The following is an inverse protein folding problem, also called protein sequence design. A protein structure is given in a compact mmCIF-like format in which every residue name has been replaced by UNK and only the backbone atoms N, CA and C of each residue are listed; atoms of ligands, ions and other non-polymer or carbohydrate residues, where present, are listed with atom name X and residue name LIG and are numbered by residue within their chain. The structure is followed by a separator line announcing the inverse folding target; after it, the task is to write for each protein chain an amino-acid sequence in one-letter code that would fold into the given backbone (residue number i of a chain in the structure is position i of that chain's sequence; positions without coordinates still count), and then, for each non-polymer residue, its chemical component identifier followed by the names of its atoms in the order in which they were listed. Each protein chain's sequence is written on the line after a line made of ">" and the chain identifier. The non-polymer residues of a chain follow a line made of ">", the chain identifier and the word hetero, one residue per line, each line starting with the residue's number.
data_IF_265178497581
#
_entry.id   IF_265178497581
#
_cell.length_a   1.000
_cell.length_b   1.000
_cell.length_c   1.000
_cell.angle_alpha   90.00
_cell.angle_beta   90.00
_cell.angle_gamma   90.00
#
_symmetry.space_group_name_H-M   'P 1'
#
loop_
_entity.id
_entity.type
_entity.pdbx_description
1 polymer ?
#
# COMPACT_ATOMS: atom_id res chain seq x y z
N UNK A 1 18.30 -25.70 -10.85
CA UNK A 1 17.26 -24.97 -10.14
C UNK A 1 15.88 -24.63 -11.25
N UNK A 2 15.10 -25.31 -11.16
CA UNK A 2 13.72 -24.84 -12.16
C UNK A 2 13.41 -23.33 -11.47
N UNK A 3 12.64 -22.55 -12.69
CA UNK A 3 12.19 -21.23 -12.15
C UNK A 3 10.97 -21.82 -11.00
N UNK A 4 10.08 -22.62 -11.67
CA UNK A 4 8.79 -23.22 -10.38
C UNK A 4 10.09 -23.28 -9.24
N UNK A 5 10.82 -23.55 -8.74
CA UNK A 5 11.43 -24.08 -7.55
C UNK A 5 11.74 -22.69 -7.11
N UNK A 6 12.71 -21.74 -7.83
CA UNK A 6 12.71 -20.25 -7.11
C UNK A 6 11.50 -19.84 -7.26
N UNK A 7 10.28 -19.68 -7.84
CA UNK A 7 9.04 -19.26 -7.45
C UNK A 7 9.00 -19.41 -5.91
N UNK A 8 8.95 -20.63 -5.66
CA UNK A 8 8.01 -21.15 -4.49
C UNK A 8 8.95 -20.94 -2.81
N UNK A 9 10.34 -20.88 -3.38
CA UNK A 9 11.32 -19.93 -2.51
C UNK A 9 11.27 -18.74 -2.22
N UNK A 10 10.46 -18.09 -3.53
CA UNK A 10 10.92 -16.67 -3.40
C UNK A 10 9.34 -16.28 -2.10
N UNK A 11 8.29 -17.28 -2.52
CA UNK A 11 7.16 -17.09 -1.92
C UNK A 11 7.39 -17.40 -0.69
N UNK A 12 8.24 -18.37 -0.14
CA UNK A 12 8.40 -18.83 1.51
C UNK A 12 9.16 -17.80 2.05
N UNK A 13 10.41 -17.30 1.63
CA UNK A 13 11.16 -15.93 2.19
C UNK A 13 9.91 -14.70 2.13
N UNK A 14 8.64 -14.43 1.56
CA UNK A 14 7.90 -13.12 1.54
C UNK A 14 7.29 -13.85 2.81
N UNK A 15 7.01 -14.60 2.91
CA UNK A 15 6.10 -15.60 4.00
C UNK A 15 6.72 -15.72 5.37
N UNK A 16 7.85 -15.65 5.37
CA UNK A 16 8.49 -15.64 6.48
C UNK A 16 8.83 -14.19 6.94
N UNK A 17 9.33 -13.44 6.19
CA UNK A 17 9.24 -12.13 6.68
C UNK A 17 7.88 -10.88 6.98
N UNK A 18 6.87 -11.94 6.86
CA UNK A 18 5.61 -11.17 6.57
C UNK A 18 4.33 -10.17 5.65
N UNK A 19 5.59 -10.45 4.43
CA UNK A 19 5.34 -9.57 3.47
C UNK A 19 3.63 -10.04 2.48
N UNK A 20 2.95 -10.30 3.17
CA UNK A 20 1.60 -11.27 2.69
C UNK A 20 1.10 -9.93 0.89
N UNK A 21 1.16 -8.92 1.32
CA UNK A 21 0.53 -8.45 0.07
C UNK A 21 1.64 -8.39 -1.18
N UNK A 22 2.25 -8.38 -0.85
CA UNK A 22 3.93 -9.08 -1.94
C UNK A 22 3.46 -9.88 -2.27
N UNK A 23 3.49 -10.89 -1.44
CA UNK A 23 3.38 -12.52 -1.62
C UNK A 23 2.00 -12.63 -2.66
N UNK A 24 1.12 -11.91 -2.45
CA UNK A 24 -0.56 -12.10 -2.85
C UNK A 24 -0.32 -11.76 -4.49
N UNK A 25 0.60 -10.01 -4.62
CA UNK A 25 0.88 -9.29 -5.93
C UNK A 25 1.82 -10.05 -6.96
N UNK A 26 2.69 -10.94 -6.38
CA UNK A 26 3.75 -11.20 -7.10
C UNK A 26 4.07 -11.97 -8.25
N UNK A 27 2.32 -12.61 -8.78
CA UNK A 27 2.24 -13.39 -9.56
C UNK A 27 1.88 -12.19 -11.11
N UNK A 28 1.02 -11.26 -10.33
CA UNK A 28 0.91 -10.01 -11.27
C UNK A 28 1.92 -9.17 -11.76
N UNK A 29 3.01 -8.85 -10.85
CA UNK A 29 3.88 -7.89 -10.86
C UNK A 29 5.02 -8.81 -11.61
N UNK A 30 5.29 -10.18 -11.53
CA UNK A 30 6.30 -10.73 -12.85
C UNK A 30 5.76 -11.26 -14.25
N UNK A 31 4.27 -11.28 -14.20
CA UNK A 31 3.58 -10.99 -15.89
C UNK A 31 4.09 -9.61 -15.91
N UNK A 32 3.72 -8.41 -15.49
CA UNK A 32 3.79 -7.17 -15.79
C UNK A 32 5.41 -6.65 -16.35
N UNK A 33 6.22 -7.33 -15.26
CA UNK A 33 7.70 -7.29 -15.24
C UNK A 33 8.35 -7.75 -16.80
N UNK A 34 7.77 -8.93 -16.93
CA UNK A 34 7.92 -9.40 -18.00
C UNK A 34 7.30 -9.18 -19.74
N UNK A 35 6.64 -8.42 -19.66
CA UNK A 35 5.58 -7.57 -20.53
C UNK A 35 5.87 -6.12 -21.20
N UNK A 36 6.34 -5.62 -19.88
CA UNK A 36 6.99 -4.26 -19.74
C UNK A 36 8.45 -3.95 -20.03
N UNK A 37 9.01 -4.80 -19.90
CA UNK A 37 10.98 -5.51 -19.67
C UNK A 37 11.44 -4.86 -18.65
N UNK A 38 10.84 -4.57 -17.33
CA UNK A 38 11.13 -3.77 -16.58
C UNK A 38 12.78 -4.17 -16.10
N UNK A 39 13.40 -3.32 -15.24
CA UNK A 39 14.25 -3.50 -14.74
C UNK A 39 14.23 -3.75 -13.07
N UNK A 40 14.93 -4.99 -12.85
CA UNK A 40 15.06 -5.86 -11.85
C UNK A 40 14.96 -4.93 -10.45
N UNK A 41 15.44 -3.70 -10.72
CA UNK A 41 15.29 -2.81 -9.47
C UNK A 41 13.50 -1.80 -9.75
N UNK A 42 13.20 -1.68 -10.56
CA UNK A 42 12.01 -1.63 -10.73
C UNK A 42 10.69 -2.24 -10.66
N UNK A 43 11.25 -3.46 -10.76
CA UNK A 43 10.19 -4.89 -10.22
C UNK A 43 10.20 -4.79 -8.70
N UNK A 44 11.34 -4.99 -8.10
CA UNK A 44 11.45 -4.87 -6.53
C UNK A 44 10.63 -4.19 -6.02
N UNK A 45 11.28 -2.66 -6.44
CA UNK A 45 10.10 -1.53 -6.18
C UNK A 45 8.67 -1.47 -6.41
N UNK A 46 7.98 -2.03 -7.22
CA UNK A 46 7.20 -2.43 -7.31
C UNK A 46 6.41 -3.25 -6.33
N UNK A 47 7.01 -4.36 -6.66
CA UNK A 47 6.51 -4.88 -5.28
C UNK A 47 6.67 -4.82 -4.07
N UNK A 48 7.49 -4.36 -3.51
CA UNK A 48 7.89 -3.79 -2.07
C UNK A 48 6.66 -2.70 -1.62
N UNK A 49 6.64 -1.68 -2.70
CA UNK A 49 5.42 -0.49 -2.36
C UNK A 49 4.18 -1.27 -2.36
N UNK A 50 3.78 -2.26 -3.16
CA UNK A 50 2.25 -2.99 -2.76
C UNK A 50 2.13 -3.20 -1.03
N UNK A 51 3.19 -3.33 -0.54
CA UNK A 51 3.57 -4.03 1.23
C UNK A 51 3.64 -2.84 1.89
N UNK A 52 4.21 -1.61 1.00
CA UNK A 52 4.32 -1.01 1.97
C UNK A 52 3.20 0.56 2.01
N UNK A 53 2.38 0.17 0.99
CA UNK A 53 0.93 0.78 0.72
C UNK A 53 -0.10 0.10 2.22
N UNK A 54 -0.03 -1.24 1.96
CA UNK A 54 -1.00 -2.23 3.01
C UNK A 54 -0.40 -1.84 4.13
N UNK A 55 0.85 -1.80 4.51
CA UNK A 55 1.48 -1.39 6.00
C UNK A 55 1.01 -0.61 6.66
N UNK A 56 0.34 0.92 5.79
CA UNK A 56 0.48 2.47 5.82
C UNK A 56 -0.73 1.94 5.81
N UNK A 57 -1.40 1.58 5.29
CA UNK A 57 -3.38 1.28 5.69
C UNK A 57 -3.25 0.66 6.86
N UNK A 58 -2.92 -0.31 7.15
CA UNK A 58 -3.41 -0.85 8.40
C UNK A 58 -2.88 -0.24 9.06
N UNK A 59 -1.92 0.44 9.54
CA UNK A 59 -1.92 1.59 10.35
C UNK A 59 -2.39 2.85 10.85
N UNK A 60 -2.33 3.52 9.71
CA UNK A 60 -3.51 4.57 9.67
C UNK A 60 -5.08 3.91 9.86
N UNK A 61 -5.73 2.79 9.66
CA UNK A 61 -7.02 2.12 10.23
C UNK A 61 -6.84 2.15 11.55
N UNK A 62 -5.74 1.21 12.20
CA UNK A 62 -5.11 1.28 13.42
C UNK A 62 -5.66 2.48 14.30
N UNK A 63 -4.74 3.45 14.03
CA UNK A 63 -4.52 4.86 14.80
C UNK A 63 -5.78 5.69 14.99
N UNK A 64 -6.95 5.68 13.30
CA UNK A 64 -8.23 6.37 13.26
C UNK A 64 -8.85 5.77 14.26
N UNK A 65 -8.66 4.08 14.13
CA UNK A 65 -10.13 3.19 15.37
C UNK A 65 -9.58 3.95 17.14
N UNK A 66 -8.11 4.14 17.27
CA UNK A 66 -8.12 4.48 18.58
C UNK A 66 -8.16 6.26 18.86
N UNK A 67 -7.90 6.89 17.56
CA UNK A 67 -8.49 8.15 18.01
C UNK A 67 -9.53 8.66 18.71
N UNK A 68 -10.51 8.27 18.97
CA UNK A 68 -11.44 8.49 19.67
C UNK A 68 -12.15 9.93 19.04
N UNK A 69 -11.97 10.09 17.45
CA UNK A 69 -12.68 11.05 16.79
C UNK A 69 -14.31 10.97 17.27
N UNK A 70 -14.97 12.02 16.76
CA UNK A 70 -16.28 11.72 17.40
C UNK A 70 -17.19 11.22 15.91
N UNK A 71 -16.10 11.60 15.05
CA UNK A 71 -17.05 11.50 13.40
C UNK A 71 -15.79 11.61 12.72
N UNK A 72 -15.62 10.86 11.52
CA UNK A 72 -14.51 10.98 10.56
C UNK A 72 -14.55 12.25 9.46
N UNK A 73 -14.74 13.67 10.45
CA UNK A 73 -14.69 15.10 9.93
C UNK A 73 -13.44 15.03 8.84
N UNK A 74 -13.72 15.69 7.51
CA UNK A 74 -12.77 15.89 6.63
C UNK A 74 -13.10 17.67 6.28
N UNK A 75 -12.03 18.33 5.71
CA UNK A 75 -11.86 19.06 5.70
C UNK A 75 -13.21 19.86 4.38
N UNK A 76 -13.25 19.02 3.72
CA UNK A 76 -14.40 18.63 3.04
C UNK A 76 -15.68 18.94 3.60
N UNK A 77 -16.27 18.91 4.95
CA UNK A 77 -16.95 18.28 5.47
C UNK A 77 -16.82 19.98 6.34
N UNK A 78 -16.09 20.72 6.39
CA UNK A 78 -15.95 22.07 7.03
C UNK A 78 -17.30 23.07 6.65
N UNK A 79 -17.67 23.46 7.36
CA UNK A 79 -18.82 24.36 7.58
C UNK A 79 -18.18 25.95 7.63
N UNK A 80 -18.05 26.37 6.50
CA UNK A 80 -17.53 27.66 6.19
C UNK A 80 -18.61 28.63 6.19
N UNK A 81 -20.22 28.66 6.30
CA UNK A 81 -21.11 29.30 6.65
C UNK A 81 -20.80 29.45 8.24
N UNK A 82 -20.35 28.71 9.01
CA UNK A 82 -20.51 29.04 10.53
C UNK A 82 -19.02 29.62 10.98
N UNK A 83 -18.39 29.85 9.92
CA UNK A 83 -17.14 30.30 10.29
C UNK A 83 -16.41 31.48 9.13
N UNK A 84 -17.26 32.65 8.98
CA UNK A 84 -17.12 33.35 7.87
C UNK A 84 -15.28 33.91 7.79
N UNK A 85 -14.58 33.57 8.92
CA UNK A 85 -13.47 34.10 8.60
C UNK A 85 -12.11 33.24 8.09
N UNK A 86 -13.04 32.43 7.85
CA UNK A 86 -11.69 31.57 6.95
C UNK A 86 -11.55 31.71 6.17
N UNK A 87 -10.69 31.80 5.10
CA UNK A 87 -11.03 31.69 3.71
C UNK A 87 -10.99 30.57 2.96
N UNK A 88 -11.82 30.21 1.97
CA UNK A 88 -11.99 28.97 1.22
C UNK A 88 -11.57 28.31 -0.08
N UNK A 89 -10.59 29.73 -0.28
CA UNK A 89 -9.70 29.37 -1.35
C UNK A 89 -7.69 29.76 -1.13
N UNK A 90 -7.94 28.94 -0.14
CA UNK A 90 -6.11 29.10 0.39
C UNK A 90 -5.42 28.20 0.00
#
# INVERSE_FOLDING_TARGET
>A
MSEASVYQTLRGHLATLRLAAAAEALPAELEQASAEKLSHTDFLERLLRREVEATVARRQASLSRFACLPSPWRLADFDFSAQPSVDKEL
#
